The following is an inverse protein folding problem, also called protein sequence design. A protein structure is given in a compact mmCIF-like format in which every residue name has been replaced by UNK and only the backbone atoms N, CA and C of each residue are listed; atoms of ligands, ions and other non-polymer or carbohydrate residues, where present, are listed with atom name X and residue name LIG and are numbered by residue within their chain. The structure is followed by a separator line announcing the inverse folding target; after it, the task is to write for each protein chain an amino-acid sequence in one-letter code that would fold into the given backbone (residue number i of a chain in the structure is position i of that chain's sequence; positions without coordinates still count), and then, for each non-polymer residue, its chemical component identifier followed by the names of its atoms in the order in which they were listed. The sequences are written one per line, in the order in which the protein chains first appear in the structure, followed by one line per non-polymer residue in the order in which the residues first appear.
data_IF_611530642406
#
_entry.id   IF_611530642406
#
_cell.length_a   1.000
_cell.length_b   1.000
_cell.length_c   1.000
_cell.angle_alpha   90.00
_cell.angle_beta   90.00
_cell.angle_gamma   90.00
#
_symmetry.space_group_name_H-M   'P 1'
#
loop_
_entity.id
_entity.type
_entity.pdbx_description
1 polymer ?
#
# COMPACT_ATOMS: atom_id res chain seq x y z
N UNK A 1 -3.94 -43.26 12.82
CA UNK A 1 -4.12 -43.12 11.50
C UNK A 1 -5.24 -42.58 11.10
N UNK A 2 -4.94 -41.92 10.03
CA UNK A 2 -5.57 -40.55 9.92
C UNK A 2 -6.54 -40.45 7.86
N UNK A 3 -7.85 -41.02 8.91
CA UNK A 3 -8.49 -41.77 8.13
C UNK A 3 -9.48 -40.03 7.80
N UNK A 4 -8.77 -39.71 6.82
CA UNK A 4 -9.25 -38.18 6.41
C UNK A 4 -9.87 -38.53 4.60
N UNK A 5 -11.05 -38.15 4.23
CA UNK A 5 -10.77 -37.93 2.70
C UNK A 5 -9.68 -37.41 1.72
N UNK A 6 -8.74 -37.99 1.21
CA UNK A 6 -7.98 -36.95 0.56
C UNK A 6 -8.57 -36.15 -1.01
N UNK A 7 -9.70 -36.59 -1.49
CA UNK A 7 -9.90 -36.03 -2.34
C UNK A 7 -11.11 -34.88 -2.18
N UNK A 8 -11.32 -34.54 -0.88
CA UNK A 8 -12.01 -33.49 -0.81
C UNK A 8 -11.52 -32.23 -0.18
N UNK A 9 -11.39 -30.81 -0.76
CA UNK A 9 -10.94 -29.79 -0.41
C UNK A 9 -11.08 -29.36 1.01
N UNK A 10 -10.25 -29.31 1.60
CA UNK A 10 -10.54 -28.70 2.80
C UNK A 10 -10.18 -27.72 2.74
N UNK A 11 -11.53 -26.80 3.77
CA UNK A 11 -12.23 -25.75 3.58
C UNK A 11 -12.24 -25.24 5.61
N UNK A 12 -12.18 -24.00 5.27
CA UNK A 12 -12.06 -23.28 6.92
C UNK A 12 -13.66 -22.97 6.32
N UNK A 13 -14.06 -23.17 7.57
CA UNK A 13 -15.67 -22.68 7.87
C UNK A 13 -15.64 -21.03 7.54
N UNK A 14 -16.53 -20.76 6.73
CA UNK A 14 -16.47 -18.96 6.74
C UNK A 14 -17.30 -18.12 7.51
N UNK A 15 -16.65 -17.27 8.51
CA UNK A 15 -17.19 -16.57 9.43
C UNK A 15 -18.06 -15.66 9.10
N UNK A 16 -17.54 -15.28 7.70
CA UNK A 16 -17.87 -13.46 7.20
C UNK A 16 -17.20 -13.40 6.53
N UNK A 17 -18.18 -11.94 5.62
CA UNK A 17 -17.15 -11.44 4.23
C UNK A 17 -16.49 -9.69 4.76
N UNK A 18 -15.45 -9.66 4.32
CA UNK A 18 -14.82 -8.34 4.21
C UNK A 18 -15.15 -7.19 3.11
N UNK A 19 -15.98 -6.15 3.04
CA UNK A 19 -15.71 -5.35 1.72
C UNK A 19 -15.38 -4.37 2.28
N UNK A 20 -15.31 -3.66 0.90
CA UNK A 20 -14.85 -1.91 0.36
C UNK A 20 -16.19 -0.66 0.13
N UNK A 21 -17.24 -1.24 -0.27
CA UNK A 21 -18.67 -0.50 -0.13
C UNK A 21 -19.88 -1.42 0.22
N UNK A 22 -20.61 -0.69 -0.13
CA UNK A 22 -22.26 -0.80 0.03
C UNK A 22 -23.38 -0.12 -0.80
N UNK A 23 -24.30 -0.56 -0.63
CA UNK A 23 -24.77 -0.17 -1.74
C UNK A 23 -26.58 0.80 -0.90
N UNK A 24 -26.48 1.85 -1.19
CA UNK A 24 -27.86 3.15 -1.03
C UNK A 24 -28.94 2.96 -1.84
N UNK A 25 -29.55 3.12 -1.41
CA UNK A 25 -31.34 3.30 -2.68
C UNK A 25 -30.93 4.32 -3.06
N UNK A 26 -31.53 4.22 -4.79
CA UNK A 26 -30.99 5.80 -5.54
C UNK A 26 -32.62 6.03 -5.68
N UNK A 27 -32.66 7.90 -6.01
CA UNK A 27 -33.86 8.75 -5.42
C UNK A 27 -34.67 8.45 -6.16
N UNK A 28 -34.36 7.57 -7.43
CA UNK A 28 -35.42 7.05 -8.23
C UNK A 28 -35.85 5.84 -8.18
N UNK A 29 -36.75 5.34 -7.89
CA UNK A 29 -37.09 3.83 -7.45
C UNK A 29 -36.75 3.22 -8.36
N UNK A 30 -37.24 3.62 -9.90
CA UNK A 30 -36.83 2.23 -10.91
C UNK A 30 -35.81 1.93 -11.42
N UNK A 31 -34.77 2.98 -10.81
CA UNK A 31 -32.99 3.04 -10.83
C UNK A 31 -32.09 1.75 -10.08
N UNK A 32 -31.21 1.18 -10.56
CA UNK A 32 -30.96 0.51 -9.68
C UNK A 32 -29.89 1.10 -8.04
N UNK A 33 -29.85 0.54 -7.20
CA UNK A 33 -28.90 0.93 -6.19
C UNK A 33 -27.62 1.06 -5.95
N UNK A 34 -27.53 2.56 -5.84
CA UNK A 34 -26.04 3.14 -5.77
C UNK A 34 -25.12 2.32 -4.80
N UNK A 35 -23.76 2.78 -5.92
CA UNK A 35 -22.47 1.99 -4.81
C UNK A 35 -21.78 3.26 -4.19
N UNK A 36 -21.52 3.18 -3.36
CA UNK A 36 -20.88 3.33 -2.42
C UNK A 36 -19.62 2.95 -2.04
N UNK A 37 -18.49 3.81 -2.12
CA UNK A 37 -17.33 3.24 -1.60
C UNK A 37 -17.35 3.77 0.00
N UNK A 38 -16.67 2.40 0.52
CA UNK A 38 -15.99 3.05 2.12
C UNK A 38 -14.77 3.18 1.92
N UNK A 39 -14.49 4.14 2.94
CA UNK A 39 -12.79 4.23 3.35
C UNK A 39 -12.40 3.44 4.64
N UNK A 40 -13.33 2.61 5.48
CA UNK A 40 -13.02 2.14 6.15
C UNK A 40 -13.89 0.78 5.95
N UNK A 41 -13.38 -0.29 6.73
CA UNK A 41 -13.73 -1.74 6.37
C UNK A 41 -15.44 -2.16 6.57
N UNK A 42 -15.79 -2.96 5.82
CA UNK A 42 -17.61 -3.54 6.16
C UNK A 42 -17.40 -4.99 6.16
N UNK A 43 -17.65 -5.36 7.95
CA UNK A 43 -17.78 -6.75 7.97
C UNK A 43 -19.13 -6.66 7.99
N UNK A 44 -19.53 -8.51 7.65
CA UNK A 44 -20.89 -8.81 7.53
C UNK A 44 -20.61 -10.31 7.93
N UNK A 45 -22.03 -10.99 8.55
CA UNK A 45 -21.91 -12.22 8.78
C UNK A 45 -23.57 -12.58 9.02
N UNK A 46 -23.41 -13.91 8.83
CA UNK A 46 -24.82 -14.48 9.59
C UNK A 46 -25.24 -14.64 10.70
N UNK A 47 -24.14 -14.23 11.18
CA UNK A 47 -24.03 -14.70 12.71
C UNK A 47 -23.95 -13.45 13.82
N UNK A 48 -24.68 -12.80 14.71
CA UNK A 48 -24.90 -11.50 14.82
C UNK A 48 -23.15 -11.48 16.04
N UNK A 49 -23.29 -12.28 16.96
CA UNK A 49 -22.12 -12.09 17.31
C UNK A 49 -20.89 -12.06 16.77
N UNK A 50 -20.47 -12.19 15.71
CA UNK A 50 -19.42 -12.14 15.12
C UNK A 50 -19.37 -10.31 14.97
N UNK A 51 -20.42 -9.97 14.35
CA UNK A 51 -20.69 -8.52 13.94
C UNK A 51 -20.67 -7.70 15.20
N UNK A 52 -20.96 -8.04 16.35
CA UNK A 52 -20.66 -7.31 17.46
C UNK A 52 -19.62 -7.26 17.69
N UNK A 53 -18.81 -8.54 17.93
CA UNK A 53 -17.29 -8.45 18.89
C UNK A 53 -16.65 -7.82 17.14
N UNK A 54 -16.87 -7.47 16.20
CA UNK A 54 -16.19 -6.42 15.14
C UNK A 54 -16.30 -4.94 15.41
N UNK A 55 -17.68 -4.84 16.11
CA UNK A 55 -17.84 -3.34 16.24
C UNK A 55 -17.39 -2.90 17.58
N UNK A 56 -16.88 -3.79 18.67
CA UNK A 56 -16.42 -3.87 20.06
C UNK A 56 -14.89 -3.57 19.60
N UNK A 57 -13.98 -4.47 19.21
CA UNK A 57 -12.84 -3.92 18.59
C UNK A 57 -12.62 -2.89 17.56
N UNK A 58 -13.28 -2.71 16.47
CA UNK A 58 -13.00 -1.66 15.31
C UNK A 58 -13.55 -0.34 15.54
N UNK A 59 -14.79 -0.62 16.09
CA UNK A 59 -15.80 0.85 15.93
C UNK A 59 -16.62 0.39 15.75
N UNK A 60 -18.13 1.08 14.96
CA UNK A 60 -18.66 1.19 14.34
C UNK A 60 -20.27 0.72 15.16
N UNK A 61 -21.57 0.69 14.04
CA UNK A 61 -23.06 0.34 14.71
C UNK A 61 -23.17 -0.83 14.06
N UNK A 62 -23.65 -1.97 14.61
CA UNK A 62 -24.20 -3.17 14.41
C UNK A 62 -26.02 -3.08 13.60
N UNK A 63 -25.82 -3.59 12.04
CA UNK A 63 -27.37 -3.18 12.07
C UNK A 63 -27.80 -4.61 11.10
N UNK A 64 -28.95 -4.94 10.72
CA UNK A 64 -29.55 -6.20 10.38
C UNK A 64 -29.58 -5.57 8.98
N UNK A 65 -28.84 -6.44 7.95
CA UNK A 65 -28.71 -5.96 6.65
C UNK A 65 -29.06 -7.20 6.15
N UNK A 66 -29.67 -6.98 4.49
CA UNK A 66 -30.44 -7.62 3.65
C UNK A 66 -29.34 -7.28 2.20
N UNK A 67 -28.87 -8.36 2.24
CA UNK A 67 -27.73 -8.36 0.73
C UNK A 67 -29.00 -8.41 -0.17
N UNK A 68 -28.12 -7.59 -1.72
CA UNK A 68 -28.86 -7.28 -2.63
C UNK A 68 -28.62 -8.38 -3.46
N UNK A 69 -30.15 -8.73 -3.83
CA UNK A 69 -30.82 -10.33 -4.25
C UNK A 69 -31.55 -10.88 -3.28
N UNK A 70 -31.49 -12.68 -3.77
CA UNK A 70 -31.72 -13.83 -3.20
C UNK A 70 -30.89 -13.70 -1.88
N UNK A 71 -30.30 -13.40 -1.50
CA UNK A 71 -29.55 -13.02 -0.17
C UNK A 71 -30.24 -13.81 1.26
N UNK A 72 -29.91 -14.41 2.39
CA UNK A 72 -30.60 -14.79 3.46
C UNK A 72 -30.01 -13.17 4.23
N UNK A 73 -31.23 -12.72 5.08
CA UNK A 73 -30.81 -11.66 6.02
C UNK A 73 -29.54 -11.66 6.77
N UNK A 74 -28.42 -10.99 7.15
CA UNK A 74 -27.33 -10.82 7.76
C UNK A 74 -27.11 -9.70 8.54
N UNK A 75 -25.53 -9.93 9.30
CA UNK A 75 -26.00 -9.17 10.02
C UNK A 75 -24.74 -7.89 9.46
N UNK A 76 -24.15 -6.89 9.47
CA UNK A 76 -23.30 -6.07 9.01
C UNK A 76 -22.41 -4.58 10.09
N UNK A 77 -21.76 -4.75 10.13
CA UNK A 77 -21.12 -3.50 10.78
C UNK A 77 -20.30 -2.59 9.79
N UNK A 78 -20.06 -1.35 9.59
CA UNK A 78 -19.37 -0.49 8.96
C UNK A 78 -18.49 0.25 10.16
N UNK A 79 -17.16 0.07 10.02
CA UNK A 79 -16.23 0.25 11.20
C UNK A 79 -15.32 1.38 10.99
N UNK A 80 -15.29 1.80 11.84
CA UNK A 80 -13.88 3.09 12.15
C UNK A 80 -12.73 2.75 11.78
N UNK A 81 -12.10 1.31 11.42
CA UNK A 81 -11.55 0.97 11.48
C UNK A 81 -10.97 1.14 9.68
N UNK A 82 -9.83 1.71 9.06
CA UNK A 82 -9.40 1.41 7.78
C UNK A 82 -8.28 0.27 7.52
N UNK A 83 -7.59 -0.20 8.34
CA UNK A 83 -6.48 -1.21 8.54
C UNK A 83 -7.03 -2.77 9.60
N UNK A 84 -6.72 -3.41 9.38
CA UNK A 84 -7.36 -4.73 10.20
C UNK A 84 -5.79 -5.73 10.31
N UNK A 85 -5.93 -6.44 11.27
CA UNK A 85 -5.00 -7.15 11.43
C UNK A 85 -5.34 -8.49 11.02
N UNK A 86 -4.65 -9.18 10.21
CA UNK A 86 -5.31 -10.70 9.35
C UNK A 86 -3.76 -11.56 9.89
N UNK A 87 -4.58 -12.69 9.35
CA UNK A 87 -3.64 -14.20 8.80
C UNK A 87 -3.54 -14.81 8.15
N UNK A 88 -2.64 -14.70 6.61
CA UNK A 88 -2.78 -15.46 5.60
C UNK A 88 -2.88 -16.93 6.11
N UNK A 89 -4.14 -17.96 5.76
CA UNK A 89 -4.26 -19.64 6.50
C UNK A 89 -2.93 -20.29 5.80
N UNK A 90 -2.61 -21.27 5.63
CA UNK A 90 -1.94 -22.43 4.50
C UNK A 90 -2.21 -22.81 3.64
N UNK A 91 -1.72 -22.73 2.64
CA UNK A 91 -2.07 -23.04 1.10
C UNK A 91 -2.39 -21.52 0.41
N UNK A 92 -2.79 -21.68 -0.59
CA UNK A 92 -3.41 -20.58 -1.65
C UNK A 92 -4.61 -19.84 -0.79
N UNK A 93 -4.45 -18.95 -0.37
CA UNK A 93 -5.99 -17.96 0.11
C UNK A 93 -6.15 -17.01 -0.81
N UNK A 94 -5.71 -17.07 -2.26
CA UNK A 94 -6.41 -16.17 -2.88
C UNK A 94 -6.95 -16.78 -3.98
N UNK A 95 -7.96 -16.20 -4.64
CA UNK A 95 -8.85 -16.69 -5.63
C UNK A 95 -9.11 -15.88 -6.50
N UNK A 96 -8.78 -15.60 -7.31
CA UNK A 96 -9.43 -14.92 -8.53
C UNK A 96 -9.73 -15.76 -10.03
N UNK A 97 -10.98 -15.13 -10.22
CA UNK A 97 -11.69 -15.15 -11.81
C UNK A 97 -12.11 -13.85 -11.92
N UNK A 98 -12.25 -13.93 -13.76
CA UNK A 98 -13.35 -13.31 -14.20
C UNK A 98 -14.83 -13.91 -14.36
N UNK A 99 -15.71 -13.38 -13.62
CA UNK A 99 -16.54 -13.88 -13.37
C UNK A 99 -18.05 -12.69 -14.10
N UNK A 100 -19.31 -13.59 -14.48
CA UNK A 100 -20.43 -13.48 -14.86
C UNK A 100 -21.53 -13.37 -14.21
N UNK A 101 -22.22 -12.74 -13.50
CA UNK A 101 -23.25 -13.25 -12.49
C UNK A 101 -24.38 -12.94 -12.85
N UNK A 102 -25.67 -13.78 -12.98
CA UNK A 102 -27.22 -13.18 -13.52
C UNK A 102 -27.79 -14.05 -12.50
N UNK A 103 -29.26 -13.57 -12.23
CA UNK A 103 -30.11 -13.82 -11.07
C UNK A 103 -30.35 -15.72 -11.34
N UNK A 104 -29.67 -16.37 -11.98
CA UNK A 104 -29.56 -17.58 -12.25
C UNK A 104 -28.51 -18.37 -11.78
N UNK A 105 -27.75 -17.48 -11.21
CA UNK A 105 -25.85 -17.92 -10.69
C UNK A 105 -24.71 -17.36 -11.64
N UNK A 106 -23.52 -17.66 -11.16
CA UNK A 106 -22.44 -17.73 -12.23
C UNK A 106 -22.59 -18.34 -13.56
N UNK A 107 -22.52 -17.50 -14.38
CA UNK A 107 -22.70 -18.22 -16.21
C UNK A 107 -21.52 -18.28 -16.64
N UNK A 108 -20.80 -17.15 -16.02
CA UNK A 108 -19.08 -17.28 -16.66
C UNK A 108 -18.10 -17.84 -15.54
N UNK A 109 -16.82 -18.28 -15.45
CA UNK A 109 -15.45 -17.88 -14.51
C UNK A 109 -14.46 -18.68 -15.66
N UNK A 110 -13.59 -17.36 -15.71
CA UNK A 110 -12.83 -17.27 -16.42
C UNK A 110 -11.06 -16.85 -15.98
N UNK A 111 -10.12 -17.65 -16.47
CA UNK A 111 -8.96 -16.88 -15.53
C UNK A 111 -8.31 -16.27 -16.84
N UNK A 112 -8.89 -15.66 -17.71
CA UNK A 112 -8.81 -14.59 -18.89
C UNK A 112 -8.18 -15.30 -20.36
N UNK A 113 -7.77 -16.72 -19.81
CA UNK A 113 -7.24 -17.68 -20.78
C UNK A 113 -8.42 -18.48 -21.31
N UNK A 114 -8.90 -19.55 -20.27
CA UNK A 114 -9.97 -20.86 -19.97
C UNK A 114 -11.10 -20.35 -19.16
N UNK A 115 -12.30 -20.48 -19.42
CA UNK A 115 -13.43 -20.81 -18.63
C UNK A 115 -13.15 -21.87 -17.87
N UNK A 116 -13.29 -21.57 -17.20
CA UNK A 116 -13.59 -22.96 -15.65
C UNK A 116 -14.85 -23.57 -15.71
N UNK A 117 -15.96 -23.63 -16.47
CA UNK A 117 -17.36 -24.34 -16.08
C UNK A 117 -17.30 -24.87 -17.74
N UNK A 118 -17.10 -24.43 -18.50
CA UNK A 118 -17.09 -25.34 -20.01
C UNK A 118 -15.81 -25.92 -20.49
N UNK A 119 -14.58 -25.51 -20.05
CA UNK A 119 -13.18 -25.81 -20.22
C UNK A 119 -13.12 -25.67 -21.59
N UNK A 120 -13.48 -24.29 -22.21
CA UNK A 120 -13.35 -23.34 -23.46
C UNK A 120 -12.55 -22.01 -23.28
N UNK A 121 -12.15 -21.64 -24.07
CA UNK A 121 -11.77 -20.24 -24.03
C UNK A 121 -12.20 -19.22 -24.00
N UNK A 122 -11.82 -18.51 -22.80
CA UNK A 122 -12.37 -17.30 -22.10
C UNK A 122 -13.40 -16.73 -23.43
N UNK A 123 -14.40 -16.07 -23.23
CA UNK A 123 -15.57 -15.83 -24.16
C UNK A 123 -15.34 -14.41 -23.92
N UNK A 124 -15.07 -13.71 -22.28
CA UNK A 124 -14.92 -12.67 -22.95
C UNK A 124 -13.66 -12.06 -23.21
N UNK A 125 -12.76 -12.88 -23.04
CA UNK A 125 -11.52 -12.09 -24.38
C UNK A 125 -11.95 -12.82 -25.74
N UNK A 126 -12.45 -13.75 -26.09
CA UNK A 126 -12.71 -14.00 -27.83
C UNK A 126 -13.73 -12.64 -27.57
N UNK A 127 -14.47 -12.04 -27.10
CA UNK A 127 -15.58 -11.62 -27.86
C UNK A 127 -15.04 -9.96 -27.87
N UNK A 128 -14.14 -9.52 -26.73
CA UNK A 128 -13.75 -7.93 -26.81
C UNK A 128 -12.09 -7.93 -26.41
N UNK A 129 -11.86 -8.52 -26.63
CA UNK A 129 -10.08 -8.70 -26.72
C UNK A 129 -9.34 -8.82 -24.98
N UNK A 130 -7.84 -8.81 -25.48
CA UNK A 130 -7.15 -8.60 -23.83
C UNK A 130 -7.88 -7.98 -23.10
N UNK A 131 -8.06 -6.60 -23.25
CA UNK A 131 -8.14 -5.28 -22.49
C UNK A 131 -10.02 -5.79 -21.98
N UNK A 132 -10.61 -6.85 -21.99
CA UNK A 132 -12.22 -6.19 -22.30
C UNK A 132 -12.37 -5.95 -20.76
N UNK A 133 -11.69 -5.88 -19.50
CA UNK A 133 -12.47 -5.49 -18.68
C UNK A 133 -12.31 -4.09 -18.52
N UNK A 134 -11.73 -2.97 -19.59
CA UNK A 134 -11.87 -1.54 -19.78
C UNK A 134 -12.51 -1.37 -20.66
N UNK A 135 -12.66 -1.88 -21.87
CA UNK A 135 -13.75 -1.35 -23.32
C UNK A 135 -15.35 -2.30 -23.09
N UNK A 136 -15.28 -3.13 -22.46
CA UNK A 136 -16.15 -3.80 -22.41
C UNK A 136 -17.38 -3.13 -21.77
N UNK A 137 -18.53 -3.63 -22.28
CA UNK A 137 -20.21 -3.17 -21.11
C UNK A 137 -20.25 -3.66 -19.75
N UNK A 138 -19.96 -3.19 -19.00
CA UNK A 138 -19.86 -3.67 -17.37
C UNK A 138 -21.28 -4.39 -17.38
N UNK A 139 -22.33 -4.75 -17.97
CA UNK A 139 -23.35 -5.56 -17.90
C UNK A 139 -22.93 -6.69 -18.61
N UNK A 140 -22.24 -6.96 -19.67
CA UNK A 140 -22.37 -7.88 -20.55
C UNK A 140 -21.11 -8.54 -20.51
N UNK A 141 -19.84 -8.09 -19.97
CA UNK A 141 -18.59 -8.70 -19.55
C UNK A 141 -18.24 -8.97 -17.95
N UNK A 142 -17.65 -9.94 -18.21
CA UNK A 142 -16.67 -10.54 -16.85
C UNK A 142 -16.28 -9.61 -15.96
N UNK A 143 -16.56 -9.41 -14.92
CA UNK A 143 -16.00 -8.78 -13.94
C UNK A 143 -15.04 -9.80 -13.34
N UNK A 144 -13.43 -8.83 -12.79
CA UNK A 144 -12.75 -9.09 -12.48
C UNK A 144 -13.37 -9.36 -10.87
N UNK A 145 -12.71 -10.53 -10.31
CA UNK A 145 -13.50 -10.78 -8.90
C UNK A 145 -12.04 -11.37 -8.15
N UNK A 146 -11.41 -10.50 -6.66
CA UNK A 146 -10.71 -11.12 -6.27
C UNK A 146 -11.00 -11.54 -4.67
N UNK A 147 -10.95 -12.98 -4.38
CA UNK A 147 -11.13 -13.00 -3.04
C UNK A 147 -9.88 -13.78 -2.58
N UNK A 148 -9.66 -13.33 -1.15
CA UNK A 148 -8.21 -13.38 -0.32
C UNK A 148 -9.13 -13.95 1.02
N UNK A 149 -9.15 -15.18 1.22
CA UNK A 149 -9.24 -15.65 2.92
C UNK A 149 -8.35 -15.23 3.82
N UNK A 150 -9.16 -14.79 4.82
CA UNK A 150 -7.93 -14.48 6.04
C UNK A 150 -8.53 -14.50 7.42
N UNK A 151 -7.74 -15.41 8.49
CA UNK A 151 -7.88 -15.38 9.41
C UNK A 151 -8.08 -13.91 10.63
N UNK A 152 -8.82 -13.66 10.92
CA UNK A 152 -8.95 -12.50 12.17
C UNK A 152 -8.29 -12.49 13.54
N UNK A 153 -7.41 -12.49 14.64
CA UNK A 153 -7.22 -12.67 15.55
C UNK A 153 -7.56 -12.20 16.33
N UNK A 154 -8.42 -10.98 16.83
CA UNK A 154 -9.11 -10.61 17.13
C UNK A 154 -10.53 -10.84 17.04
N UNK A 155 -10.63 -11.82 16.49
CA UNK A 155 -12.34 -12.29 16.36
C UNK A 155 -12.55 -13.28 16.85
N UNK A 156 -13.61 -13.51 17.38
CA UNK A 156 -14.12 -15.15 17.96
C UNK A 156 -13.66 -16.64 17.14
N UNK A 157 -13.78 -17.35 17.83
CA UNK A 157 -13.77 -18.44 16.68
C UNK A 157 -12.49 -19.41 15.90
N UNK A 158 -12.26 -19.95 15.28
CA UNK A 158 -11.02 -20.58 14.63
C UNK A 158 -12.12 -20.63 12.64
N UNK A 159 -11.77 -19.50 12.16
CA UNK A 159 -12.39 -19.67 10.85
C UNK A 159 -11.53 -18.94 9.69
N UNK A 160 -12.07 -18.73 8.50
CA UNK A 160 -11.93 -18.10 7.03
C UNK A 160 -12.81 -16.91 7.19
N UNK A 161 -12.66 -15.35 7.49
CA UNK A 161 -12.60 -14.19 7.02
C UNK A 161 -12.46 -14.02 5.22
N UNK A 162 -13.48 -13.51 4.45
CA UNK A 162 -13.10 -13.74 3.02
C UNK A 162 -13.43 -12.58 2.90
N UNK A 163 -12.56 -11.61 2.11
CA UNK A 163 -11.93 -10.40 1.91
C UNK A 163 -12.75 -10.28 -0.02
N UNK A 164 -13.83 -9.83 -0.12
CA UNK A 164 -14.11 -9.35 -1.46
C UNK A 164 -13.85 -8.03 -2.39
N UNK A 165 -13.35 -8.27 -3.33
CA UNK A 165 -12.89 -6.95 -3.97
C UNK A 165 -13.41 -6.89 -5.93
N UNK A 166 -13.74 -6.14 -6.33
CA UNK A 166 -13.37 -6.12 -7.74
C UNK A 166 -13.17 -4.84 -8.63
N UNK A 167 -11.77 -4.54 -7.56
CA UNK A 167 -11.17 -3.74 -8.40
C UNK A 167 -10.17 -4.30 -9.20
N UNK A 168 -9.77 -3.57 -9.64
CA UNK A 168 -8.44 -3.86 -11.21
C UNK A 168 -7.17 -4.01 -10.33
N UNK A 169 -6.99 -2.86 -9.50
CA UNK A 169 -5.85 -2.57 -8.99
C UNK A 169 -5.62 -3.35 -7.41
N UNK A 170 -6.87 -3.59 -7.09
CA UNK A 170 -6.91 -4.40 -5.96
C UNK A 170 -6.56 -5.75 -6.10
N UNK A 171 -7.09 -5.90 -7.52
CA UNK A 171 -6.44 -7.76 -7.93
C UNK A 171 -5.13 -7.58 -8.07
N UNK A 172 -4.01 -7.08 -8.90
CA UNK A 172 -3.03 -6.76 -9.34
C UNK A 172 -2.18 -7.29 -7.96
N UNK A 173 -2.64 -5.94 -7.15
CA UNK A 173 -1.86 -5.47 -6.06
C UNK A 173 -1.74 -7.09 -4.84
N UNK A 174 -3.41 -7.37 -4.69
CA UNK A 174 -3.17 -8.59 -3.62
C UNK A 174 -2.35 -9.74 -4.20
N UNK A 175 -2.49 -10.07 -5.58
CA UNK A 175 -2.17 -11.70 -6.11
C UNK A 175 -0.12 -10.89 -5.81
N UNK A 176 0.21 -9.87 -6.64
CA UNK A 176 1.65 -9.23 -6.18
C UNK A 176 1.99 -9.40 -4.45
N UNK A 177 1.58 -9.30 -3.82
CA UNK A 177 1.73 -8.98 -2.09
C UNK A 177 1.50 -10.77 -1.84
N UNK A 178 0.60 -11.29 -1.93
CA UNK A 178 0.74 -12.66 -1.41
C UNK A 178 1.52 -13.57 -2.12
N UNK A 179 1.67 -13.45 -3.66
CA UNK A 179 2.43 -14.24 -4.09
C UNK A 179 4.49 -14.06 -3.86
N UNK A 180 4.42 -12.79 -3.01
CA UNK A 180 5.82 -12.78 -2.80
C UNK A 180 6.24 -13.56 -1.35
N UNK A 181 4.36 -12.67 -0.53
CA UNK A 181 4.45 -13.23 0.92
C UNK A 181 4.84 -14.81 1.24
N UNK A 182 4.08 -15.83 0.18
CA UNK A 182 4.20 -17.25 0.24
C UNK A 182 5.38 -17.53 -0.40
N UNK A 183 5.45 -16.98 -1.32
CA UNK A 183 7.08 -17.88 -2.43
C UNK A 183 8.25 -17.79 -1.29
N UNK A 184 8.30 -16.45 -0.16
CA UNK A 184 9.57 -16.18 0.67
C UNK A 184 9.28 -17.12 1.94
N UNK A 185 8.18 -17.03 2.37
CA UNK A 185 7.86 -17.84 3.73
C UNK A 185 7.50 -19.30 3.32
N UNK A 186 6.85 -19.39 2.93
CA UNK A 186 6.86 -20.84 2.05
C UNK A 186 5.09 -21.10 2.76
N UNK A 187 4.59 -21.65 1.68
CA UNK A 187 2.63 -22.36 1.43
C UNK A 187 2.07 -22.44 2.96
N UNK A 188 2.83 -23.53 3.72
CA UNK A 188 2.31 -23.90 4.45
C UNK A 188 2.22 -23.34 6.20
N UNK A 189 2.87 -22.15 6.04
CA UNK A 189 3.24 -21.04 7.07
C UNK A 189 1.86 -20.03 7.37
N UNK A 190 1.51 -19.77 8.73
CA UNK A 190 0.92 -18.93 8.43
C UNK A 190 1.45 -17.21 9.10
N UNK A 191 1.01 -16.54 8.32
CA UNK A 191 1.82 -14.95 7.59
C UNK A 191 1.12 -14.28 8.62
N UNK A 192 1.46 -13.42 9.37
CA UNK A 192 0.37 -12.66 9.68
C UNK A 192 1.20 -10.78 9.26
N UNK A 193 -0.10 -10.23 8.98
CA UNK A 193 -0.23 -9.19 8.07
C UNK A 193 -1.41 -8.20 7.92
N UNK A 194 -1.23 -7.09 7.65
CA UNK A 194 -2.34 -5.86 7.83
C UNK A 194 -2.79 -5.90 6.28
N UNK A 195 -4.50 -6.01 6.60
CA UNK A 195 -5.14 -5.50 5.56
C UNK A 195 -5.20 -3.71 5.58
N UNK A 196 -5.39 -3.03 4.34
CA UNK A 196 -4.96 -1.82 4.80
C UNK A 196 -6.05 -1.14 3.75
N UNK A 197 -7.34 -0.60 3.77
CA UNK A 197 -7.93 0.19 2.85
C UNK A 197 -7.22 2.00 2.32
N UNK A 198 -6.65 1.70 1.28
CA UNK A 198 -6.20 3.08 0.41
C UNK A 198 -7.32 3.51 -0.13
N UNK A 199 -7.48 4.88 -0.14
CA UNK A 199 -8.29 5.87 -1.01
C UNK A 199 -6.83 6.42 -2.30
N UNK A 200 -6.97 5.75 -3.40
CA UNK A 200 -6.12 6.42 -4.73
C UNK A 200 -7.56 7.20 -5.81
N UNK A 201 -6.67 8.04 -6.51
CA UNK A 201 -7.32 9.04 -7.34
C UNK A 201 -6.30 8.48 -8.82
N UNK A 202 -7.41 8.30 -9.64
CA UNK A 202 -6.95 8.33 -11.12
C UNK A 202 -7.69 9.51 -11.88
N UNK A 203 -7.12 10.28 -13.00
CA UNK A 203 -8.01 10.87 -13.83
C UNK A 203 -7.84 9.67 -15.06
N UNK A 204 -9.35 9.90 -15.96
CA UNK A 204 -9.69 8.69 -17.11
C UNK A 204 -10.41 9.49 -17.86
N UNK A 205 -10.16 9.85 -18.53
CA UNK A 205 -11.34 10.57 -19.85
C UNK A 205 -11.57 11.97 -19.54
N UNK A 206 -10.85 12.69 -18.49
CA UNK A 206 -11.02 13.79 -18.06
C UNK A 206 -11.63 13.79 -16.55
N UNK A 207 -11.94 12.98 -16.24
CA UNK A 207 -12.77 12.00 -14.92
C UNK A 207 -11.92 12.02 -14.01
N UNK A 208 -12.30 12.98 -12.52
CA UNK A 208 -10.81 12.48 -11.26
C UNK A 208 -11.89 11.46 -10.83
N UNK A 209 -11.45 9.78 -10.26
CA UNK A 209 -12.00 9.18 -10.22
C UNK A 209 -11.17 8.62 -8.95
N UNK A 210 -11.94 8.76 -7.50
CA UNK A 210 -11.58 7.78 -6.43
C UNK A 210 -12.26 6.39 -6.30
N UNK A 211 -11.03 5.94 -6.29
CA UNK A 211 -11.52 4.00 -5.80
C UNK A 211 -10.41 3.58 -4.20
N UNK A 212 -11.03 2.61 -3.68
CA UNK A 212 -10.47 1.90 -2.71
C UNK A 212 -9.53 0.82 -3.44
N UNK A 213 -8.30 0.79 -2.69
CA UNK A 213 -7.22 -0.49 -2.96
C UNK A 213 -7.00 -1.13 -1.62
N UNK A 214 -7.12 -2.44 -1.57
CA UNK A 214 -6.65 -3.29 -0.63
C UNK A 214 -5.26 -3.29 -0.73
N UNK A 215 -4.62 -3.32 -0.02
CA UNK A 215 -3.60 -3.27 0.10
C UNK A 215 -3.00 -4.48 1.45
N UNK A 216 -2.11 -5.39 1.49
CA UNK A 216 -1.63 -6.41 2.15
C UNK A 216 -0.44 -6.46 2.67
N UNK A 217 -0.04 -6.26 4.10
CA UNK A 217 1.43 -5.56 4.16
C UNK A 217 2.06 -6.77 4.89
N UNK A 218 3.33 -6.93 5.27
CA UNK A 218 3.83 -7.58 6.26
C UNK A 218 3.92 -7.15 7.43
N UNK A 219 3.20 -7.88 8.50
CA UNK A 219 3.11 -7.63 9.86
C UNK A 219 4.47 -8.11 11.00
N UNK A 220 5.33 -6.61 11.26
CA UNK A 220 6.29 -7.17 12.04
C UNK A 220 7.75 -7.71 11.19
N UNK A 221 7.59 -7.64 10.29
CA UNK A 221 8.90 -7.75 9.20
C UNK A 221 9.46 -6.36 8.29
N UNK A 222 10.64 -6.44 7.96
CA UNK A 222 10.93 -5.89 6.82
C UNK A 222 10.65 -6.59 5.55
N UNK A 223 10.67 -5.85 4.11
CA UNK A 223 10.83 -6.67 2.84
C UNK A 223 12.46 -7.46 2.80
N UNK A 224 13.75 -6.43 3.59
CA UNK A 224 14.56 -7.41 3.38
C UNK A 224 14.79 -8.86 4.63
N UNK A 225 14.24 -8.92 5.03
CA UNK A 225 13.65 -9.78 6.17
C UNK A 225 13.14 -10.94 5.17
N UNK A 226 11.86 -10.39 4.60
CA UNK A 226 10.92 -11.29 4.03
C UNK A 226 11.62 -12.12 2.75
N UNK A 227 12.53 -11.40 2.04
CA UNK A 227 13.66 -12.06 0.74
C UNK A 227 14.74 -12.63 1.26
N UNK A 228 15.15 -12.34 2.54
CA UNK A 228 16.25 -13.16 3.47
C UNK A 228 15.74 -14.59 3.82
N UNK A 229 14.54 -14.87 3.51
CA UNK A 229 14.12 -16.08 4.09
C UNK A 229 13.82 -16.01 5.70
N UNK A 230 14.36 -14.84 6.74
CA UNK A 230 14.65 -14.81 7.76
C UNK A 230 12.91 -14.19 8.64
N UNK A 231 11.77 -14.10 8.26
CA UNK A 231 10.46 -13.88 8.87
C UNK A 231 10.32 -14.58 9.51
N UNK A 232 9.91 -14.54 11.00
CA UNK A 232 9.43 -15.11 11.95
C UNK A 232 7.59 -15.47 12.13
N UNK A 233 7.65 -16.78 11.75
CA UNK A 233 6.28 -17.41 11.18
C UNK A 233 5.52 -17.91 12.53
N UNK A 234 4.51 -17.51 12.76
CA UNK A 234 3.70 -18.15 13.96
C UNK A 234 3.58 -19.71 13.86
N UNK A 235 4.21 -20.38 14.21
CA UNK A 235 4.36 -21.77 14.66
C UNK A 235 3.31 -22.38 15.36
N UNK A 236 2.98 -23.09 14.35
CA UNK A 236 1.42 -24.28 14.75
C UNK A 236 2.36 -25.01 14.73
N UNK A 237 2.85 -25.61 16.38
CA UNK A 237 2.92 -26.75 16.53
C UNK A 237 4.05 -27.00 17.44
N UNK A 238 3.48 -26.88 19.53
CA UNK A 238 4.11 -27.67 20.26
C UNK A 238 4.36 -26.44 21.60
N UNK A 239 2.99 -26.95 22.38
CA UNK A 239 3.35 -26.12 23.41
C UNK A 239 4.58 -26.10 24.55
N UNK A 240 5.13 -24.31 24.32
CA UNK A 240 5.74 -24.02 25.87
C UNK A 240 5.27 -22.46 25.92
N UNK A 241 4.62 -22.28 26.71
CA UNK A 241 4.08 -21.26 27.18
C UNK A 241 5.91 -20.55 27.76
N UNK A 242 5.84 -19.46 27.71
CA UNK A 242 6.97 -18.70 27.94
C UNK A 242 6.77 -18.76 29.32
N UNK A 243 7.55 -19.43 30.02
CA UNK A 243 7.86 -20.20 31.77
C UNK A 243 8.10 -18.39 31.85
N UNK A 244 6.99 -17.89 33.12
CA UNK A 244 7.99 -16.68 33.73
C UNK A 244 8.73 -17.26 34.38
N UNK A 245 9.96 -17.23 34.24
CA UNK A 245 11.28 -17.02 34.77
C UNK A 245 11.40 -16.14 35.69
N UNK A 246 11.05 -16.32 36.96
CA UNK A 246 11.59 -15.73 37.98
C UNK A 246 13.06 -16.21 38.61
N UNK A 247 13.61 -15.25 37.68
CA UNK A 247 15.10 -14.94 38.07
C UNK A 247 15.04 -14.09 39.71
N UNK A 248 15.60 -14.97 40.75
CA UNK A 248 15.39 -14.63 42.22
C UNK A 248 16.32 -13.55 41.94
N UNK A 249 16.72 -13.00 43.55
CA UNK A 249 17.20 -11.96 43.80
C UNK A 249 18.52 -12.43 44.22
N UNK A 250 20.02 -11.92 43.35
CA UNK A 250 20.68 -12.19 44.47
C UNK A 250 22.16 -11.10 43.53
N UNK A 251 22.69 -10.95 44.17
CA UNK A 251 24.44 -10.13 43.59
C UNK A 251 24.47 -8.71 42.88
N UNK A 252 24.36 -7.68 43.61
CA UNK A 252 25.47 -6.57 43.58
C UNK A 252 27.07 -6.84 43.50
N UNK A 253 27.14 -6.94 41.81
CA UNK A 253 28.57 -6.52 41.47
C UNK A 253 28.74 -5.92 40.42
N UNK A 254 29.63 -4.55 41.26
CA UNK A 254 29.97 -3.92 40.39
C UNK A 254 30.29 -3.42 38.77
N UNK A 255 29.37 -2.21 38.68
CA UNK A 255 29.78 -1.44 37.07
C UNK A 255 31.39 -1.01 37.19
N UNK A 256 32.00 -1.36 36.12
CA UNK A 256 33.37 -0.81 35.97
C UNK A 256 33.36 0.51 36.18
N UNK A 257 34.38 1.36 36.50
CA UNK A 257 34.20 2.73 36.62
C UNK A 257 35.41 3.08 35.32
N UNK A 258 34.82 3.93 34.57
CA UNK A 258 35.44 4.67 33.52
C UNK A 258 34.92 6.45 33.51
N UNK A 259 35.96 7.16 34.25
CA UNK A 259 35.81 8.48 34.62
C UNK A 259 35.44 9.41 34.24
N UNK A 260 34.45 10.26 34.62
CA UNK A 260 34.30 11.59 33.58
C UNK A 260 32.49 11.60 33.49
N UNK A 261 31.56 11.96 34.66
CA UNK A 261 30.18 12.58 34.26
C UNK A 261 29.35 11.32 34.85
N UNK A 262 28.86 11.25 36.22
CA UNK A 262 28.31 10.10 36.94
C UNK A 262 26.56 9.92 36.24
N UNK A 263 26.29 8.44 36.65
CA UNK A 263 25.51 7.83 36.53
C UNK A 263 23.94 8.12 36.46
N UNK A 264 23.06 7.82 35.40
CA UNK A 264 21.51 8.78 35.16
C UNK A 264 20.62 7.44 35.40
N UNK A 265 20.96 6.97 36.48
CA UNK A 265 19.81 6.15 36.76
C UNK A 265 17.96 6.86 37.21
N UNK A 266 17.23 7.89 36.07
CA UNK A 266 16.68 8.22 36.20
C UNK A 266 16.26 8.31 34.58
N UNK A 267 14.94 7.93 34.68
CA UNK A 267 14.20 7.54 32.95
C UNK A 267 14.28 8.90 32.09
N UNK A 268 14.42 8.90 30.79
CA UNK A 268 14.46 9.81 29.83
C UNK A 268 13.83 11.48 30.06
N UNK A 269 13.16 11.46 30.93
CA UNK A 269 12.50 13.09 31.51
C UNK A 269 13.85 13.38 32.19
N UNK A 270 14.83 12.91 33.06
CA UNK A 270 15.26 13.51 34.51
C UNK A 270 16.55 14.30 33.44
N UNK A 271 17.28 13.55 32.34
CA UNK A 271 18.30 14.22 31.64
C UNK A 271 17.80 15.72 30.60
N UNK A 272 16.52 15.11 30.29
CA UNK A 272 16.09 16.23 29.43
C UNK A 272 15.16 17.38 30.41
N UNK A 273 14.59 17.60 31.84
CA UNK A 273 14.73 18.63 32.51
C UNK A 273 15.85 19.32 33.05
N UNK A 274 16.89 18.66 32.90
CA UNK A 274 18.44 19.47 33.05
C UNK A 274 18.89 20.35 32.10
N UNK A 275 18.16 20.11 30.82
CA UNK A 275 18.87 20.60 29.58
C UNK A 275 18.10 22.40 29.64
N UNK A 276 19.11 23.61 29.27
CA UNK A 276 18.82 24.38 29.58
C UNK A 276 18.95 25.25 28.25
N UNK A 277 19.00 24.86 27.04
CA UNK A 277 18.89 25.16 25.92
C UNK A 277 18.42 24.05 25.06
N UNK A 278 17.67 24.55 23.50
CA UNK A 278 17.28 23.52 22.48
C UNK A 278 18.28 22.89 22.23
N UNK A 279 19.48 23.13 22.03
CA UNK A 279 20.26 21.97 21.41
C UNK A 279 20.83 21.19 22.02
N UNK A 280 21.32 21.25 23.54
CA UNK A 280 21.42 20.87 24.81
C UNK A 280 20.35 19.11 24.75
N UNK A 281 19.02 20.47 24.49
CA UNK A 281 17.75 19.07 24.84
C UNK A 281 18.17 18.12 23.36
N UNK A 282 18.05 18.85 22.08
CA UNK A 282 18.14 17.82 21.05
C UNK A 282 19.37 16.88 20.81
N UNK A 283 20.82 17.01 21.48
CA UNK A 283 21.87 16.31 21.53
C UNK A 283 21.28 14.56 22.58
N UNK A 284 20.49 15.33 23.97
CA UNK A 284 19.97 14.45 24.78
C UNK A 284 18.70 13.26 23.99
N UNK A 285 17.79 13.85 23.12
CA UNK A 285 16.84 13.32 21.93
C UNK A 285 17.65 12.16 21.25
N UNK A 286 18.65 12.88 20.75
CA UNK A 286 19.28 11.88 19.72
C UNK A 286 20.21 10.96 20.36
N UNK A 287 20.87 10.90 20.98
CA UNK A 287 21.42 9.82 22.07
C UNK A 287 20.25 8.92 22.46
N UNK A 288 19.03 9.44 23.08
CA UNK A 288 18.29 8.31 23.46
C UNK A 288 17.38 7.35 22.35
N UNK A 289 17.77 8.04 21.00
CA UNK A 289 16.96 7.35 19.69
C UNK A 289 18.32 6.38 19.20
N UNK A 290 19.60 6.87 19.26
CA UNK A 290 20.68 6.11 19.12
C UNK A 290 20.68 4.73 19.67
N UNK A 291 20.56 4.89 21.31
CA UNK A 291 20.61 4.19 22.24
C UNK A 291 19.26 2.91 22.37
N UNK A 292 18.52 3.28 21.27
CA UNK A 292 17.22 2.54 21.53
C UNK A 292 16.17 2.61 22.18
N UNK A 293 16.20 3.66 23.17
CA UNK A 293 14.84 3.46 24.45
C UNK A 293 14.13 4.36 23.91
N UNK A 294 12.97 3.84 23.75
CA UNK A 294 11.66 4.13 23.50
C UNK A 294 10.89 5.07 24.75
N UNK A 295 10.96 6.17 24.36
CA UNK A 295 9.82 6.54 25.45
C UNK A 295 8.34 6.38 25.73
N UNK A 296 7.89 6.23 26.67
CA UNK A 296 6.51 5.93 26.76
C UNK A 296 5.53 6.88 26.62
N UNK A 297 4.23 6.90 26.22
CA UNK A 297 3.49 8.03 25.64
C UNK A 297 3.20 9.80 26.60
N UNK A 298 3.45 8.90 27.97
CA UNK A 298 3.68 9.89 29.28
C UNK A 298 5.31 10.84 28.95
N UNK A 299 5.95 9.88 28.42
CA UNK A 299 7.77 10.92 28.42
C UNK A 299 7.29 11.51 26.92
N UNK A 300 7.09 10.98 26.14
CA UNK A 300 6.75 11.62 24.77
C UNK A 300 6.31 12.74 25.26
N UNK A 301 5.05 12.71 25.56
CA UNK A 301 4.15 14.52 25.88
C UNK A 301 4.93 15.41 26.41
N UNK A 302 5.57 14.63 27.65
CA UNK A 302 6.81 16.21 28.84
C UNK A 302 7.39 16.36 28.09
N UNK A 303 8.62 15.42 27.09
CA UNK A 303 9.80 15.82 26.09
C UNK A 303 9.36 16.76 25.16
N UNK A 304 7.85 16.55 24.69
CA UNK A 304 7.44 17.72 23.85
C UNK A 304 7.17 19.03 24.40
N UNK A 305 7.02 18.66 25.17
CA UNK A 305 6.57 20.33 26.09
C UNK A 305 7.83 21.22 26.45
N UNK A 306 8.73 20.00 26.96
CA UNK A 306 9.98 20.94 27.18
C UNK A 306 10.78 21.68 25.93
N UNK A 307 10.97 20.48 25.18
CA UNK A 307 11.52 20.86 23.77
C UNK A 307 11.05 22.11 23.43
N UNK A 308 9.29 22.23 23.41
CA UNK A 308 8.57 23.89 22.85
C UNK A 308 8.85 24.90 24.23
N UNK A 309 9.18 24.24 25.21
CA UNK A 309 9.42 25.79 26.25
C UNK A 309 11.02 26.30 25.57
N UNK A 310 12.31 25.32 25.60
CA UNK A 310 13.40 25.80 25.36
C UNK A 310 13.66 26.24 24.19
N UNK A 311 12.87 25.89 23.13
CA UNK A 311 13.09 26.63 21.49
C UNK A 311 12.42 28.11 22.01
N UNK A 312 10.72 28.48 22.15
CA UNK A 312 10.34 29.45 22.43
C UNK A 312 11.73 30.54 23.68
N UNK A 313 12.43 30.04 24.12
CA UNK A 313 12.85 30.91 25.16
C UNK A 313 14.41 31.55 24.28
N UNK A 314 14.70 29.75 23.15
CA UNK A 314 15.70 30.48 22.34
C UNK A 314 15.44 31.64 21.06
N UNK A 315 13.79 31.37 20.89
CA UNK A 315 13.72 32.42 19.50
C UNK A 315 13.40 34.14 20.23
N UNK A 316 12.93 34.49 21.72
CA UNK A 316 13.28 35.37 22.53
C UNK A 316 14.48 36.08 22.45
N UNK A 317 15.39 35.46 22.46
CA UNK A 317 17.23 35.73 23.24
C UNK A 317 17.78 36.66 21.89
N UNK A 318 17.01 35.98 20.71
CA UNK A 318 18.23 36.90 19.14
C UNK A 318 17.98 38.30 19.07
N UNK A 319 19.68 38.79 19.51
CA UNK A 319 19.09 40.20 19.47
C UNK A 319 19.43 40.62 17.78
N UNK A 320 18.52 41.74 17.58
CA UNK A 320 18.29 42.19 16.95
C UNK A 320 19.99 42.77 16.18
N UNK A 321 20.36 42.33 15.46
CA UNK A 321 21.79 43.12 14.32
C UNK A 321 21.23 42.77 13.09
N UNK A 322 21.67 44.46 12.39
CA UNK A 322 22.49 44.74 11.42
C UNK A 322 22.76 44.44 10.52
N UNK A 323 22.03 44.76 9.09
CA UNK A 323 22.27 45.01 8.01
C UNK A 323 23.81 45.30 7.44
N UNK A 324 24.29 44.41 6.51
CA UNK A 324 25.82 44.43 5.21
C UNK A 324 25.53 43.56 4.45
N UNK A 325 26.39 43.66 3.13
CA UNK A 325 25.83 43.14 1.81
C UNK A 325 25.87 42.42 1.29
N UNK A 326 24.99 42.26 0.58
CA UNK A 326 24.67 40.85 -0.49
C UNK A 326 26.17 40.33 -1.64
N UNK A 327 26.28 39.40 -1.78
CA UNK A 327 26.79 39.33 -3.41
C UNK A 327 25.60 38.80 -4.34
N UNK A 328 25.73 38.73 -5.59
CA UNK A 328 24.24 38.80 -5.73
C UNK A 328 24.43 37.62 -7.06
N UNK A 329 23.36 37.04 -6.70
CA UNK A 329 22.62 35.25 -7.66
C UNK A 329 21.45 36.13 -8.44
N UNK A 330 21.85 35.55 -9.71
CA UNK A 330 20.68 35.37 -10.29
C UNK A 330 19.24 35.30 -10.03
N UNK A 331 18.84 36.49 -10.82
CA UNK A 331 17.34 36.43 -10.57
C UNK A 331 16.02 35.24 -10.90
N UNK A 332 15.51 35.28 -9.83
CA UNK A 332 14.18 34.38 -9.98
C UNK A 332 13.24 34.04 -11.17
N UNK A 333 13.22 35.47 -11.46
CA UNK A 333 12.10 35.67 -12.70
C UNK A 333 12.17 35.05 -14.07
N UNK A 334 13.54 34.58 -14.11
CA UNK A 334 13.73 33.73 -15.84
C UNK A 334 13.79 32.39 -15.84
N UNK A 335 13.85 31.67 -14.32
CA UNK A 335 13.40 30.55 -14.15
C UNK A 335 12.37 29.99 -14.66
N UNK A 336 10.88 30.63 -14.14
CA UNK A 336 9.94 30.42 -13.89
C UNK A 336 9.39 30.17 -16.26
N UNK A 337 9.81 31.33 -16.71
CA UNK A 337 9.55 30.55 -18.27
C UNK A 337 10.39 29.24 -18.58
N UNK A 338 11.62 29.39 -18.33
CA UNK A 338 12.48 28.42 -19.01
C UNK A 338 11.92 26.87 -18.96
N UNK A 339 11.00 26.55 -17.47
CA UNK A 339 10.28 25.53 -17.23
C UNK A 339 9.53 25.26 -18.02
N UNK A 340 8.26 26.58 -18.23
CA UNK A 340 7.48 26.60 -19.63
C UNK A 340 7.66 26.21 -20.46
N UNK A 341 8.79 26.56 -21.12
CA UNK A 341 9.44 26.20 -22.32
C UNK A 341 9.44 24.74 -22.71
N UNK A 342 10.25 24.53 -21.62
CA UNK A 342 10.54 22.74 -21.20
C UNK A 342 9.45 21.98 -21.12
N UNK A 343 8.47 22.28 -20.57
CA UNK A 343 7.14 21.35 -20.48
C UNK A 343 6.57 21.65 -21.90
N UNK A 344 6.48 22.22 -22.62
CA UNK A 344 6.33 22.87 -24.29
C UNK A 344 6.72 21.42 -25.28
N UNK A 345 8.82 21.33 -24.98
CA UNK A 345 9.41 20.81 -25.70
C UNK A 345 9.01 18.82 -25.42
N UNK A 346 8.44 19.07 -24.35
CA UNK A 346 7.97 17.11 -23.93
C UNK A 346 7.16 17.45 -24.15
N UNK A 347 5.84 17.84 -24.28
CA UNK A 347 4.49 17.78 -25.07
C UNK A 347 5.07 17.47 -26.30
N UNK A 348 5.51 17.65 -26.74
CA UNK A 348 5.66 18.10 -28.67
C UNK A 348 6.74 16.90 -28.96
N UNK A 349 7.62 16.36 -28.16
CA UNK A 349 8.52 15.43 -28.57
C UNK A 349 8.00 14.07 -28.76
N UNK A 350 8.18 13.33 -29.77
CA UNK A 350 7.97 11.90 -30.08
C UNK A 350 8.70 10.79 -29.06
N UNK A 351 9.65 11.33 -28.33
CA UNK A 351 11.00 10.64 -27.64
C UNK A 351 10.48 9.69 -26.43
N UNK A 352 11.16 9.06 -25.91
CA UNK A 352 11.61 9.10 -24.44
C UNK A 352 12.30 10.17 -23.46
N UNK A 353 11.98 10.83 -22.43
CA UNK A 353 12.87 11.37 -21.85
C UNK A 353 14.00 11.71 -21.92
N UNK A 354 14.79 10.17 -21.86
CA UNK A 354 16.23 10.07 -22.09
C UNK A 354 17.09 10.53 -23.18
N UNK A 355 16.13 10.28 -24.20
CA UNK A 355 16.56 10.45 -25.75
C UNK A 355 16.14 12.20 -25.84
N UNK A 356 14.94 12.58 -25.55
CA UNK A 356 14.88 14.07 -25.35
C UNK A 356 15.97 14.74 -25.15
N UNK A 357 16.20 14.28 -23.74
CA UNK A 357 17.48 15.13 -22.89
C UNK A 357 19.18 14.80 -23.71
N UNK A 358 19.16 13.60 -24.32
CA UNK A 358 20.74 13.63 -25.30
C UNK A 358 21.31 14.20 -26.46
N UNK A 359 19.05 14.47 -27.00
CA UNK A 359 19.35 15.27 -28.55
C UNK A 359 19.14 16.51 -28.47
N UNK A 360 18.42 17.09 -27.17
CA UNK A 360 18.56 18.44 -26.99
C UNK A 360 19.47 18.96 -26.35
N UNK A 361 20.69 18.09 -25.91
CA UNK A 361 22.30 18.45 -25.80
C UNK A 361 23.39 18.39 -26.59
N UNK A 362 22.67 17.76 -27.90
CA UNK A 362 23.57 17.60 -28.99
C UNK A 362 23.18 18.39 -29.70
N UNK A 363 21.96 18.96 -30.16
CA UNK A 363 21.68 20.12 -30.61
C UNK A 363 22.25 21.51 -30.16
N UNK A 364 22.40 21.50 -28.62
CA UNK A 364 22.16 22.76 -27.99
C UNK A 364 24.03 22.86 -27.58
N UNK A 365 25.21 22.50 -28.15
CA UNK A 365 25.79 22.04 -28.21
C UNK A 365 27.11 21.68 -27.13
N UNK A 366 26.18 20.63 -26.24
CA UNK A 366 26.56 19.80 -25.18
C UNK A 366 25.81 21.01 -23.74
N UNK A 367 24.95 21.79 -23.81
CA UNK A 367 23.69 21.96 -22.84
C UNK A 367 23.08 21.15 -22.43
N UNK A 368 23.15 21.00 -21.09
CA UNK A 368 21.71 20.24 -20.55
C UNK A 368 20.43 20.91 -20.19
N UNK A 369 18.58 20.67 -20.54
CA UNK A 369 18.11 21.61 -20.06
C UNK A 369 17.97 22.09 -19.23
N UNK A 370 18.31 21.84 -17.76
CA UNK A 370 18.61 22.40 -17.05
C UNK A 370 19.44 23.57 -16.62
N UNK A 371 20.38 23.69 -17.22
CA UNK A 371 21.39 25.09 -17.79
C UNK A 371 21.16 25.47 -19.11
N UNK A 372 19.85 25.44 -19.60
CA UNK A 372 19.88 26.29 -20.89
C UNK A 372 19.40 27.53 -21.00
N UNK A 373 19.80 28.44 -21.43
CA UNK A 373 18.49 29.60 -21.71
C UNK A 373 17.29 30.00 -21.92
N UNK A 374 16.78 30.59 -21.96
CA UNK A 374 15.16 30.74 -22.71
C UNK A 374 15.18 30.72 -23.72
N UNK A 375 16.02 31.42 -24.45
CA UNK A 375 16.50 31.46 -26.15
C UNK A 375 17.20 30.17 -26.76
N UNK A 376 17.66 29.49 -26.04
CA UNK A 376 17.93 28.32 -26.67
C UNK A 376 17.25 27.29 -26.07
N UNK A 377 15.87 27.29 -25.59
CA UNK A 377 14.54 26.43 -24.88
C UNK A 377 14.11 26.95 -26.15
N UNK A 378 13.67 28.02 -26.73
CA UNK A 378 12.74 28.40 -27.96
C UNK A 378 13.27 27.86 -29.27
N UNK A 379 14.11 28.06 -29.48
CA UNK A 379 15.41 27.96 -30.35
C UNK A 379 14.87 26.35 -30.60
N UNK A 380 14.83 25.47 -29.64
CA UNK A 380 15.29 23.86 -29.74
C UNK A 380 13.35 23.79 -29.70
N UNK A 381 12.59 24.39 -29.35
CA UNK A 381 10.98 24.65 -29.71
C UNK A 381 10.52 25.06 -30.83
N UNK A 382 11.05 25.79 -31.87
CA UNK A 382 10.83 26.14 -32.75
C UNK A 382 11.47 25.12 -34.04
N UNK A 383 12.58 24.69 -33.88
CA UNK A 383 12.73 23.66 -34.95
C UNK A 383 12.11 22.13 -34.74
N UNK A 384 11.59 21.95 -33.40
CA UNK A 384 10.66 20.47 -33.28
C UNK A 384 9.56 21.23 -33.61
N UNK A 385 8.92 22.01 -33.81
CA UNK A 385 7.43 22.15 -34.96
C UNK A 385 7.71 22.39 -36.16
N UNK A 386 9.09 22.83 -36.70
CA UNK A 386 9.46 23.03 -38.08
C UNK A 386 9.11 21.83 -38.70
N UNK A 387 9.44 20.64 -37.73
CA UNK A 387 9.74 19.23 -38.32
C UNK A 387 11.04 19.08 -38.63
N UNK A 388 12.51 19.55 -38.09
CA UNK A 388 13.61 19.80 -38.94
C UNK A 388 14.02 18.42 -38.12
N UNK A 389 14.04 17.56 -37.29
CA UNK A 389 14.13 15.72 -36.91
C UNK A 389 13.53 15.04 -37.42
N UNK A 390 13.58 15.02 -38.62
CA UNK A 390 13.55 13.44 -39.22
C UNK A 390 14.74 12.32 -38.70
N UNK A 391 13.78 11.74 -38.74
CA UNK A 391 14.46 10.15 -38.26
C UNK A 391 15.86 9.75 -39.47
N UNK A 392 16.48 9.88 -39.21
CA UNK A 392 17.58 8.89 -40.42
C UNK A 392 16.88 7.27 -40.35
N UNK A 393 16.23 7.07 -41.61
CA UNK A 393 15.71 5.83 -41.95
C UNK A 393 16.29 4.42 -41.46
N UNK A 394 16.19 3.99 -40.62
CA UNK A 394 16.87 2.30 -40.09
C UNK A 394 16.99 1.47 -41.17
N UNK A 395 18.66 1.80 -40.76
CA UNK A 395 19.44 0.59 -41.72
C UNK A 395 19.41 -0.81 -41.30
N UNK A 396 18.37 -1.39 -42.54
CA UNK A 396 18.34 -2.85 -42.62
C UNK A 396 19.01 -3.56 -41.16
N UNK A 397 18.23 -4.82 -40.15
CA UNK A 397 19.09 -5.26 -39.59
C UNK A 397 19.35 -6.68 -40.40
N UNK A 398 20.57 -6.79 -40.18
CA UNK A 398 21.11 -8.59 -40.87
C UNK A 398 20.16 -9.82 -39.79
N UNK A 399 19.74 -10.62 -40.92
CA UNK A 399 19.25 -11.78 -40.34
C UNK A 399 20.25 -12.00 -39.39
N UNK A 400 19.73 -13.00 -38.15
CA UNK A 400 21.10 -13.50 -37.07
C UNK A 400 20.80 -14.93 -37.49
N UNK A 401 21.63 -15.60 -37.98
CA UNK A 401 22.01 -16.98 -38.21
C UNK A 401 21.98 -17.75 -36.99
N UNK A 402 21.38 -18.23 -36.33
CA UNK A 402 21.13 -19.54 -34.87
C UNK A 402 19.64 -19.97 -34.50
N UNK A 403 19.57 -20.49 -35.36
CA UNK A 403 18.96 -22.26 -35.28
C UNK A 403 19.66 -23.39 -35.29
N UNK A 404 19.57 -24.62 -34.87
CA UNK A 404 19.70 -25.51 -34.84
C UNK A 404 18.68 -26.29 -35.71
N UNK A 405 18.70 -27.70 -36.18
CA UNK A 405 18.07 -27.99 -36.39
C UNK A 405 17.26 -29.56 -35.40
N UNK A 406 16.04 -29.59 -34.89
CA UNK A 406 15.17 -31.00 -35.33
C UNK A 406 14.07 -30.73 -35.00
#
# INVERSE_FOLDING_TARGET
MSGRILTLQRQARELGRLRTGYSVPNEDPNKRPRAVRSQTWIISSHAEHYVQAAAEVWGGTVEKWQPQGNGAAQWRVITEANSLDAILPPGDPLSQAYELWTKGGAQRRCDGMTESLSDQPCFCRQQWGDAFWERAPKDAACKITTRLNVILPEMPDIGAWRVETHSYYSANEMAAAVDVLKGSIGDQALIPVRLRIEQRTRVANGQTKHFPVVAVELRGGTAGQVLAGSVQTVAIGGGQAPEEGQAAIGGAEACPRRAVGGPVCGGLPSPARAAKTFAEFKVIWDEAGRAGIAPTEAQNAEMTAIGKRLKASAEQTKPATAEAPAVPAPRAAEAADADLLWSQIVQLSPWPMSELTARFAREMGGVAPDAASEAELDVFLQRLRAGDFKEPAAAAAAPSLDQPPF
#
